data_IF_507586109708
#
_entry.id   IF_507586109708
#
_cell.length_a   1.000
_cell.length_b   1.000
_cell.length_c   1.000
_cell.angle_alpha   90.00
_cell.angle_beta   90.00
_cell.angle_gamma   90.00
#
_symmetry.space_group_name_H-M   'P 1'
#
loop_
_entity.id
_entity.type
_entity.pdbx_description
1 polymer ?
#
# COMPACT_ATOMS: atom_id res chain seq x y z
N UNK A 1 43.39 32.62 5.51
CA UNK A 1 43.84 30.96 6.06
C UNK A 1 43.18 30.11 6.07
N UNK A 2 41.64 30.11 6.42
CA UNK A 2 40.30 29.20 6.68
C UNK A 2 40.00 29.00 5.27
N UNK A 3 40.07 29.64 3.53
CA UNK A 3 39.72 29.33 2.73
C UNK A 3 40.84 27.94 1.89
N UNK A 4 41.58 27.91 2.26
CA UNK A 4 43.02 27.10 1.88
C UNK A 4 43.47 25.59 2.56
N UNK A 5 42.76 25.96 3.64
CA UNK A 5 42.59 24.11 4.60
C UNK A 5 41.31 23.63 3.60
N UNK A 6 39.98 24.00 3.44
CA UNK A 6 38.84 23.51 2.88
C UNK A 6 39.41 22.80 1.51
N UNK A 7 40.31 23.49 0.51
CA UNK A 7 40.54 23.14 -0.58
C UNK A 7 42.01 21.89 -0.56
N UNK A 8 42.73 21.91 0.46
CA UNK A 8 43.65 20.57 0.27
C UNK A 8 43.04 19.76 1.18
N UNK A 9 41.83 19.68 1.92
CA UNK A 9 41.23 18.41 1.96
C UNK A 9 40.58 17.86 0.83
N UNK A 10 39.67 18.66 -0.20
CA UNK A 10 39.45 18.12 -1.46
C UNK A 10 40.97 18.06 -2.50
N UNK A 11 41.79 18.62 -2.57
CA UNK A 11 42.34 18.07 -3.48
C UNK A 11 43.80 16.69 -2.89
N UNK A 12 43.46 16.54 -1.52
CA UNK A 12 43.90 15.13 -1.22
C UNK A 12 43.07 13.87 -1.00
N UNK A 13 42.01 14.00 -1.11
CA UNK A 13 40.84 13.19 -1.57
C UNK A 13 40.72 12.18 -2.85
N UNK A 14 40.97 13.61 -4.21
CA UNK A 14 41.43 13.20 -5.17
C UNK A 14 42.94 12.55 -5.70
N UNK A 15 43.46 12.84 -4.97
CA UNK A 15 45.40 11.53 -4.84
C UNK A 15 45.12 10.21 -4.89
N UNK A 16 44.10 9.70 -3.92
CA UNK A 16 43.97 7.93 -3.27
C UNK A 16 43.44 7.36 -4.38
N UNK A 17 42.60 7.73 -5.78
CA UNK A 17 41.94 6.89 -6.35
C UNK A 17 40.60 6.42 -5.93
N UNK A 18 39.89 6.98 -4.50
CA UNK A 18 38.88 6.39 -3.58
C UNK A 18 37.88 7.42 -4.50
N UNK A 19 36.84 6.46 -5.28
CA UNK A 19 35.24 7.02 -5.48
C UNK A 19 35.00 7.03 -3.96
N UNK A 20 34.56 8.19 -3.99
CA UNK A 20 33.33 8.04 -2.49
C UNK A 20 32.48 6.72 -2.76
N UNK A 21 32.19 6.29 -1.65
CA UNK A 21 31.25 5.27 -1.47
C UNK A 21 30.30 6.09 -1.88
N UNK A 22 29.48 5.67 -3.15
CA UNK A 22 27.77 6.41 -2.98
C UNK A 22 26.99 6.29 -1.97
N UNK A 23 27.05 6.80 -1.30
CA UNK A 23 25.77 7.06 -0.53
C UNK A 23 26.42 6.84 1.07
N UNK A 24 27.14 7.31 1.53
CA UNK A 24 27.63 7.77 2.76
C UNK A 24 26.62 8.96 3.19
N UNK A 25 25.36 8.53 4.08
CA UNK A 25 24.58 9.39 4.45
C UNK A 25 25.41 9.62 6.32
N UNK A 26 24.79 11.12 6.39
CA UNK A 26 25.07 10.86 8.08
C UNK A 26 25.12 9.72 8.85
N UNK A 27 23.76 9.51 8.76
CA UNK A 27 23.14 8.36 9.61
C UNK A 27 23.60 6.68 8.98
N UNK A 28 24.43 5.98 10.01
CA UNK A 28 24.88 4.51 9.69
C UNK A 28 23.22 3.72 9.60
N UNK A 29 23.83 2.62 8.87
CA UNK A 29 22.24 1.50 9.06
C UNK A 29 22.13 1.58 10.46
N UNK A 30 23.14 1.26 11.14
CA UNK A 30 22.83 0.58 12.48
C UNK A 30 22.39 1.60 13.69
N UNK A 31 22.65 2.70 13.48
CA UNK A 31 22.21 3.99 14.00
C UNK A 31 20.66 4.25 13.64
N UNK A 32 20.07 3.84 12.13
CA UNK A 32 18.67 3.90 11.71
C UNK A 32 18.14 2.93 12.74
N UNK A 33 18.72 2.21 12.77
CA UNK A 33 18.15 1.06 13.63
C UNK A 33 17.74 1.03 14.67
N UNK A 34 18.61 1.58 15.71
CA UNK A 34 18.95 2.05 16.72
C UNK A 34 17.55 3.19 17.35
N UNK A 35 17.41 3.79 16.29
CA UNK A 35 16.28 5.18 16.59
C UNK A 35 15.21 4.62 16.41
N UNK A 36 15.05 3.86 14.91
CA UNK A 36 13.92 3.44 14.84
C UNK A 36 13.18 2.23 15.89
N UNK A 37 14.40 1.09 16.73
CA UNK A 37 14.14 0.24 17.89
C UNK A 37 13.74 1.43 19.12
N UNK A 38 14.06 2.59 19.55
CA UNK A 38 13.92 3.67 20.48
C UNK A 38 12.58 4.37 19.95
N UNK A 39 12.25 4.67 18.76
CA UNK A 39 10.67 5.01 18.69
C UNK A 39 9.84 3.92 18.84
N UNK A 40 10.12 3.29 18.38
CA UNK A 40 8.93 1.46 18.19
C UNK A 40 8.42 1.56 20.11
N UNK A 41 9.78 1.63 20.31
CA UNK A 41 9.58 1.18 22.13
C UNK A 41 8.96 2.30 22.77
N UNK A 42 8.74 3.74 22.43
CA UNK A 42 8.33 5.14 22.79
C UNK A 42 6.46 4.68 22.01
N UNK A 43 6.19 4.09 21.13
CA UNK A 43 5.28 4.40 20.59
C UNK A 43 4.35 2.45 20.90
N UNK A 44 4.85 1.41 21.13
CA UNK A 44 4.23 0.09 22.18
C UNK A 44 4.12 0.93 22.99
N UNK A 45 4.87 1.24 24.26
CA UNK A 45 4.51 1.79 25.84
C UNK A 45 3.17 3.21 25.76
N UNK A 46 2.71 3.72 24.28
CA UNK A 46 2.29 4.57 24.45
C UNK A 46 0.44 4.07 23.87
N UNK A 47 0.70 2.98 23.19
CA UNK A 47 -0.75 2.77 22.30
C UNK A 47 -0.92 1.15 23.09
N UNK A 48 0.20 0.48 23.27
CA UNK A 48 -0.03 -1.07 24.07
C UNK A 48 0.25 -1.88 22.35
N UNK A 49 0.21 -3.28 22.20
CA UNK A 49 0.36 -3.93 21.20
C UNK A 49 -1.05 -4.72 21.54
N UNK A 50 -2.20 -5.08 20.39
CA UNK A 50 -3.37 -5.32 20.12
C UNK A 50 -3.16 -6.76 20.36
N UNK A 51 -3.36 -8.01 21.40
CA UNK A 51 -3.01 -9.51 21.74
C UNK A 51 -4.10 -10.54 21.18
N UNK A 52 -4.20 -10.03 19.83
CA UNK A 52 -5.19 -10.57 18.82
C UNK A 52 -4.21 -11.27 17.91
N UNK A 53 -3.32 -12.90 18.11
CA UNK A 53 -2.71 -13.65 17.27
C UNK A 53 -2.79 -13.64 15.83
N UNK A 54 -3.89 -13.86 15.51
CA UNK A 54 -4.64 -14.18 13.71
C UNK A 54 -4.45 -12.79 13.28
N UNK A 55 -4.49 -11.86 13.99
CA UNK A 55 -4.34 -10.43 13.24
C UNK A 55 -3.28 -9.80 13.20
N UNK A 56 -2.61 -9.95 14.42
CA UNK A 56 -0.92 -9.83 14.17
C UNK A 56 0.05 -10.40 13.30
N UNK A 57 -0.50 -11.88 12.55
CA UNK A 57 -0.24 -12.69 11.97
C UNK A 57 -0.46 -12.39 11.01
N UNK A 58 -1.69 -12.40 10.21
CA UNK A 58 -2.42 -11.46 9.08
C UNK A 58 -1.42 -9.99 8.51
N UNK A 59 -0.84 -9.19 9.38
CA UNK A 59 -0.56 -8.08 9.18
C UNK A 59 1.02 -8.10 8.61
N UNK A 60 1.63 -9.36 9.50
CA UNK A 60 2.78 -9.77 9.09
C UNK A 60 3.05 -10.27 7.84
N UNK A 61 2.30 -11.35 7.96
CA UNK A 61 2.70 -12.04 6.38
C UNK A 61 1.93 -10.89 5.67
N UNK A 62 1.38 -10.24 5.16
CA UNK A 62 1.08 -8.74 4.18
C UNK A 62 2.71 -8.27 4.20
N UNK A 63 3.04 -7.95 5.25
CA UNK A 63 4.33 -6.98 4.76
C UNK A 63 5.36 -7.47 4.75
N UNK A 64 5.56 -8.99 5.24
CA UNK A 64 6.42 -9.87 4.72
C UNK A 64 6.63 -10.16 3.06
N UNK A 65 5.64 -10.29 2.42
CA UNK A 65 5.31 -10.73 1.24
C UNK A 65 5.30 -9.16 0.09
N UNK A 66 5.50 -8.25 1.30
CA UNK A 66 5.87 -6.95 0.14
C UNK A 66 6.92 -7.03 0.31
N UNK A 67 7.58 -6.92 1.55
CA UNK A 67 9.55 -6.31 1.49
C UNK A 67 10.04 -8.05 0.65
N UNK A 68 9.69 -8.98 0.55
CA UNK A 68 10.68 -9.87 -0.31
C UNK A 68 10.81 -9.58 -1.52
N UNK A 69 9.79 -8.56 -2.16
CA UNK A 69 10.13 -8.00 -3.49
C UNK A 69 10.44 -6.76 -3.38
N UNK A 70 10.70 -6.37 -2.22
CA UNK A 70 11.28 -4.94 -1.99
C UNK A 70 12.84 -4.64 -2.66
N UNK A 71 13.48 -3.65 -2.68
CA UNK A 71 14.71 -3.45 -3.17
C UNK A 71 15.60 -3.08 -1.79
N UNK A 72 14.90 -3.44 -0.43
CA UNK A 72 15.51 -3.45 0.75
C UNK A 72 15.42 -4.34 1.83
N UNK A 73 16.33 -5.59 1.18
CA UNK A 73 15.66 -6.55 2.21
C UNK A 73 16.91 -6.97 3.60
N UNK A 74 18.01 -5.97 3.23
CA UNK A 74 19.13 -6.30 4.40
C UNK A 74 18.79 -5.54 6.02
N UNK A 75 17.47 -4.99 6.30
CA UNK A 75 16.90 -5.11 6.81
C UNK A 75 15.62 -6.50 7.81
N UNK A 76 16.05 -6.16 8.85
CA UNK A 76 14.98 -7.20 9.77
C UNK A 76 13.31 -6.27 9.71
N UNK A 77 12.85 -6.58 8.74
CA UNK A 77 11.19 -6.01 9.17
C UNK A 77 9.63 -6.33 10.26
N UNK A 78 9.71 -5.56 11.02
CA UNK A 78 8.44 -5.97 11.56
C UNK A 78 7.47 -4.57 11.53
N UNK A 79 6.24 -6.21 11.91
CA UNK A 79 5.23 -5.83 11.60
C UNK A 79 4.27 -5.83 12.64
N UNK A 80 3.72 -4.84 13.53
CA UNK A 80 3.00 -4.95 14.45
C UNK A 80 1.54 -4.09 14.70
N UNK A 81 0.49 -4.54 15.21
CA UNK A 81 -0.68 -3.72 15.22
C UNK A 81 -1.00 -2.87 16.54
N UNK A 82 -1.06 -1.54 16.56
CA UNK A 82 -0.86 -0.73 17.85
C UNK A 82 -2.63 -0.56 18.29
N UNK A 83 -2.64 -0.81 19.54
CA UNK A 83 -4.02 -0.85 20.48
C UNK A 83 -4.75 0.28 20.51
N UNK A 84 -5.28 1.41 19.09
CA UNK A 84 -5.93 2.54 18.98
C UNK A 84 -6.72 2.51 18.07
N UNK A 85 -7.78 3.27 18.05
CA UNK A 85 -8.83 3.47 17.31
C UNK A 85 -8.58 4.09 16.21
N UNK A 86 -7.49 5.16 16.02
CA UNK A 86 -7.02 6.29 15.17
C UNK A 86 -6.69 5.01 13.90
N UNK A 87 -7.21 5.83 12.43
CA UNK A 87 -7.25 5.39 11.30
C UNK A 87 -5.73 5.58 11.15
N UNK A 88 -4.74 4.96 11.40
CA UNK A 88 -3.43 5.30 10.97
C UNK A 88 -2.41 4.39 11.02
N UNK A 89 -1.47 4.86 10.24
CA UNK A 89 0.00 3.84 9.94
C UNK A 89 1.22 4.37 9.96
N UNK A 90 2.50 4.12 10.99
CA UNK A 90 3.81 4.12 10.69
C UNK A 90 4.77 3.67 10.52
N UNK A 91 5.80 4.14 9.62
CA UNK A 91 6.86 3.08 9.32
C UNK A 91 8.23 4.36 10.11
N UNK A 92 8.56 3.81 11.34
CA UNK A 92 9.92 4.27 12.12
C UNK A 92 11.26 3.60 11.01
N UNK A 93 12.39 4.22 11.35
CA UNK A 93 13.67 3.84 10.65
C UNK A 93 13.92 2.65 10.53
N UNK A 94 14.73 1.94 10.55
CA UNK A 94 15.25 0.38 10.45
C UNK A 94 14.62 -0.42 10.37
N UNK A 95 13.07 -0.34 9.85
CA UNK A 95 12.33 -1.23 9.32
C UNK A 95 10.68 -1.97 10.07
N UNK A 96 10.52 -1.01 11.57
CA UNK A 96 9.61 -1.13 12.79
C UNK A 96 8.57 -0.19 11.82
N UNK A 97 7.26 -1.16 11.39
CA UNK A 97 5.87 -0.62 10.80
C UNK A 97 4.76 -0.97 11.51
N UNK A 98 4.13 -0.04 11.75
CA UNK A 98 2.90 0.04 12.27
C UNK A 98 1.97 0.57 11.67
N UNK A 99 0.82 -0.57 12.41
CA UNK A 99 -0.53 -0.61 11.57
C UNK A 99 -1.86 -0.23 12.65
N UNK A 100 -2.74 0.65 13.19
CA UNK A 100 -3.37 0.56 13.96
C UNK A 100 -4.54 -0.26 13.32
N UNK A 101 -5.13 -0.14 15.30
CA UNK A 101 -6.38 -1.79 14.76
C UNK A 101 -7.75 -0.80 14.21
N UNK A 102 -7.89 0.58 14.69
CA UNK A 102 -8.84 1.62 13.94
C UNK A 102 -8.62 1.46 12.10
N UNK A 103 -7.46 1.78 11.59
CA UNK A 103 -7.41 1.58 10.49
C UNK A 103 -7.72 0.17 9.62
N UNK A 104 -7.62 -0.89 10.45
CA UNK A 104 -7.57 -2.36 10.06
C UNK A 104 -8.99 -2.44 10.02
N UNK A 105 -10.09 -2.13 11.05
CA UNK A 105 -11.05 -2.24 11.13
C UNK A 105 -11.92 -0.95 10.06
N UNK A 106 -11.41 -0.34 9.89
CA UNK A 106 -12.00 0.90 8.85
C UNK A 106 -11.60 0.14 6.94
N UNK A 107 -10.17 -0.55 7.07
CA UNK A 107 -9.74 -1.19 5.68
C UNK A 107 -9.73 -2.34 5.75
N UNK A 108 -10.93 -3.38 6.22
CA UNK A 108 -10.78 -4.70 5.99
C UNK A 108 -9.71 -5.98 5.38
N UNK A 109 -10.01 -5.46 3.91
CA UNK A 109 -9.53 -6.60 3.24
C UNK A 109 -8.11 -6.39 3.04
N UNK A 110 -7.44 -8.13 2.57
CA UNK A 110 -6.05 -8.03 2.39
C UNK A 110 -5.04 -6.84 1.70
N UNK A 111 -6.18 -6.48 0.29
CA UNK A 111 -5.58 -5.57 -0.53
C UNK A 111 -5.87 -4.43 -0.50
N UNK A 112 -6.83 -3.94 0.67
CA UNK A 112 -6.53 -2.32 1.44
C UNK A 112 -5.22 -2.33 2.13
N UNK A 113 -4.78 -3.65 2.88
CA UNK A 113 -3.53 -3.59 3.88
C UNK A 113 -2.41 -3.65 3.37
N UNK A 114 -2.63 -4.17 2.05
CA UNK A 114 -1.21 -4.12 1.46
C UNK A 114 -1.20 -3.19 0.90
N UNK A 115 -2.05 -1.75 0.19
CA UNK A 115 -1.69 -1.02 0.38
C UNK A 115 -1.08 0.19 0.93
N UNK A 116 -1.67 0.42 2.25
CA UNK A 116 -1.03 0.64 2.96
C UNK A 116 0.22 0.55 3.36
N UNK A 117 0.31 -0.86 3.56
CA UNK A 117 1.83 -1.72 4.41
C UNK A 117 3.10 -1.49 2.92
N UNK A 118 2.23 -1.25 1.20
CA UNK A 118 2.92 -0.83 0.90
C UNK A 118 4.01 0.60 0.84
N UNK A 119 3.23 1.56 1.17
CA UNK A 119 3.68 3.09 1.01
C UNK A 119 4.20 2.79 2.38
N UNK A 120 4.15 2.18 3.51
CA UNK A 120 4.89 2.41 4.49
C UNK A 120 5.87 2.04 4.45
N UNK A 121 6.45 0.59 3.66
CA UNK A 121 7.65 0.10 3.62
C UNK A 121 8.13 0.42 2.68
N UNK A 122 7.45 1.76 1.78
CA UNK A 122 8.37 2.48 0.82
C UNK A 122 9.12 3.60 1.27
N UNK A 123 8.46 4.36 2.64
CA UNK A 123 9.08 5.32 3.04
C UNK A 123 10.26 4.51 3.78
N UNK A 124 10.76 3.25 4.69
CA UNK A 124 11.59 2.24 4.86
C UNK A 124 12.43 2.47 4.13
N UNK A 125 12.26 1.87 2.52
CA UNK A 125 13.13 1.30 1.35
C UNK A 125 13.93 2.40 0.71
N UNK A 126 13.17 4.06 0.48
CA UNK A 126 13.88 5.59 0.26
C UNK A 126 14.35 5.92 1.47
N UNK A 127 14.29 5.63 2.78
CA UNK A 127 15.03 6.23 4.07
C UNK A 127 14.23 7.51 3.91
N UNK A 128 12.89 7.43 3.72
CA UNK A 128 12.43 9.19 3.82
C UNK A 128 12.75 9.89 5.64
N UNK A 129 12.23 9.00 6.33
CA UNK A 129 12.59 9.59 7.76
C UNK A 129 13.70 9.61 7.86
N UNK A 130 15.17 9.06 7.77
CA UNK A 130 16.46 9.11 7.30
C UNK A 130 16.97 10.69 7.00
N UNK A 131 16.84 10.35 5.81
CA UNK A 131 16.89 12.01 5.35
C UNK A 131 16.12 13.03 5.66
N UNK A 132 15.10 13.08 6.38
CA UNK A 132 14.40 14.16 7.11
C UNK A 132 15.12 14.45 8.51
N UNK A 133 15.66 13.37 9.25
CA UNK A 133 16.37 13.66 10.20
C UNK A 133 17.41 13.73 10.09
N UNK A 134 18.19 13.63 8.84
CA UNK A 134 19.86 14.17 8.30
C UNK A 134 19.71 15.65 7.97
N UNK A 135 18.69 16.07 7.24
CA UNK A 135 17.78 17.32 6.99
C UNK A 135 18.25 18.57 7.99
N UNK A 136 17.24 17.89 9.14
CA UNK A 136 17.42 18.85 10.74
C UNK A 136 18.50 18.81 11.43
N UNK A 137 19.52 17.27 11.02
CA UNK A 137 20.06 17.36 11.96
C UNK A 137 21.45 18.17 11.42
N UNK A 138 21.39 18.81 9.70
CA UNK A 138 22.85 19.65 9.12
C UNK A 138 22.19 21.29 9.47
N UNK A 139 20.80 21.24 9.37
CA UNK A 139 20.32 22.83 10.02
C UNK A 139 20.42 22.92 11.22
N UNK A 140 19.97 21.34 12.01
CA UNK A 140 20.10 22.09 13.50
C UNK A 140 22.05 22.49 13.97
N UNK A 141 22.65 21.83 13.53
CA UNK A 141 24.55 21.63 13.38
C UNK A 141 24.71 22.80 13.50
N UNK A 142 24.12 23.49 11.97
CA UNK A 142 24.74 24.98 11.64
C UNK A 142 23.73 25.75 12.64
N UNK A 143 22.95 26.01 12.91
CA UNK A 143 22.17 26.39 14.57
C UNK A 143 22.97 26.41 15.98
N UNK A 144 23.78 25.10 15.86
CA UNK A 144 24.16 24.64 17.44
C UNK A 144 25.75 25.25 17.35
N UNK A 145 26.34 25.48 16.25
CA UNK A 145 27.26 26.09 16.03
C UNK A 145 27.35 27.47 16.61
N UNK A 146 26.06 28.27 16.18
CA UNK A 146 25.74 29.86 16.34
C UNK A 146 25.56 30.10 17.95
N UNK A 147 24.53 28.75 18.67
CA UNK A 147 24.01 28.61 19.86
C UNK A 147 24.12 27.86 21.26
N UNK A 148 25.19 26.53 20.90
CA UNK A 148 25.88 26.14 22.10
C UNK A 148 24.76 25.16 22.43
N UNK A 149 23.73 24.84 21.77
CA UNK A 149 22.66 23.71 22.53
C UNK A 149 23.25 22.85 22.35
N UNK A 150 23.06 21.66 22.88
CA UNK A 150 22.58 20.35 23.17
C UNK A 150 21.71 19.53 22.65
N UNK A 151 21.97 18.49 21.25
CA UNK A 151 21.28 17.50 20.99
C UNK A 151 21.01 16.05 21.16
N UNK A 152 19.82 16.03 21.73
CA UNK A 152 19.29 14.76 21.76
C UNK A 152 18.90 13.66 20.60
N UNK A 153 19.51 12.91 19.68
CA UNK A 153 19.18 12.62 18.93
C UNK A 153 17.68 11.25 18.88
N UNK A 154 17.53 10.68 20.23
CA UNK A 154 16.75 10.19 20.35
C UNK A 154 15.09 10.71 20.51
N UNK A 155 15.03 11.95 20.36
CA UNK A 155 13.79 12.77 20.15
C UNK A 155 13.47 13.08 18.41
N UNK A 156 14.78 13.34 17.93
CA UNK A 156 14.64 13.33 16.10
C UNK A 156 13.55 12.76 15.47
N UNK A 157 13.34 11.21 15.54
CA UNK A 157 12.78 10.37 14.39
C UNK A 157 11.55 10.48 14.94
N UNK A 158 11.03 10.57 15.99
CA UNK A 158 9.61 10.85 16.76
C UNK A 158 9.06 12.15 16.11
N UNK A 159 9.81 13.26 16.11
CA UNK A 159 9.77 14.64 15.83
C UNK A 159 9.64 14.44 14.56
N UNK A 160 10.19 13.31 14.02
CA UNK A 160 10.38 13.70 12.31
C UNK A 160 9.07 12.78 12.09
N UNK A 161 8.39 11.80 11.96
CA UNK A 161 7.13 11.03 11.77
C UNK A 161 5.83 12.23 12.48
N UNK A 162 6.08 12.90 13.42
CA UNK A 162 4.95 13.82 14.07
C UNK A 162 5.34 15.34 12.67
N UNK A 163 6.07 15.53 12.14
CA UNK A 163 6.16 16.60 11.15
C UNK A 163 5.19 16.42 9.53
N UNK A 164 5.29 15.09 9.77
CA UNK A 164 5.29 14.56 8.31
C UNK A 164 5.70 14.50 7.11
N UNK A 165 6.07 13.81 5.96
CA UNK A 165 6.09 13.85 4.96
C UNK A 165 6.33 14.79 3.80
N UNK A 166 7.70 15.02 2.47
CA UNK A 166 7.40 16.18 2.26
C UNK A 166 6.52 15.58 0.87
N UNK A 167 5.63 16.05 -0.32
CA UNK A 167 4.71 15.68 -1.38
C UNK A 167 5.40 15.15 -2.19
N UNK A 168 6.82 15.01 -2.37
CA UNK A 168 7.90 14.25 -3.17
C UNK A 168 8.24 12.93 -2.53
N UNK A 169 8.64 12.88 -1.43
CA UNK A 169 8.37 11.37 -0.48
C UNK A 169 6.86 10.77 -0.65
N UNK A 170 5.86 11.46 -0.59
CA UNK A 170 4.63 11.05 -0.52
C UNK A 170 4.30 9.81 -2.54
N UNK A 171 4.85 11.13 -3.00
CA UNK A 171 4.92 10.33 -4.75
C UNK A 171 5.94 9.24 -4.70
N UNK A 172 6.83 9.25 -4.12
CA UNK A 172 8.02 8.59 -3.90
C UNK A 172 7.21 6.68 -3.41
N UNK A 173 6.43 7.24 -2.07
CA UNK A 173 6.36 5.99 -1.37
C UNK A 173 4.52 5.70 -2.06
N UNK A 174 3.80 6.62 -2.61
CA UNK A 174 2.88 5.85 -3.47
C UNK A 174 2.84 4.57 -4.76
N UNK A 175 4.30 5.41 -5.73
CA UNK A 175 4.89 4.66 -6.54
C UNK A 175 5.58 3.34 -6.27
N UNK A 176 6.15 3.71 -5.43
CA UNK A 176 6.61 2.15 -4.78
C UNK A 176 5.99 1.53 -3.74
N UNK A 177 4.49 2.10 -3.48
CA UNK A 177 3.94 0.74 -2.92
C UNK A 177 2.87 0.37 -3.74
N UNK A 178 2.73 0.78 -5.32
CA UNK A 178 1.85 0.14 -5.76
C UNK A 178 2.83 -0.54 -6.62
N UNK A 179 4.20 -0.39 -7.29
CA UNK A 179 5.06 -1.48 -7.53
C UNK A 179 4.69 -3.44 -6.48
N UNK A 180 5.11 -2.20 -5.03
CA UNK A 180 5.26 -3.97 -4.29
C UNK A 180 3.98 -4.47 -4.37
N UNK A 181 3.05 -3.39 -4.52
CA UNK A 181 1.56 -4.41 -4.43
C UNK A 181 1.42 -5.56 -5.46
N UNK A 182 1.77 -4.26 -6.75
CA UNK A 182 1.83 -5.69 -7.92
C UNK A 182 2.60 -6.80 -7.88
N UNK A 183 3.84 -6.54 -7.95
CA UNK A 183 5.15 -7.80 -7.45
C UNK A 183 4.55 -8.79 -7.00
N UNK A 184 4.10 -8.68 -5.74
CA UNK A 184 3.88 -9.19 -4.45
C UNK A 184 2.18 -9.91 -4.88
N UNK A 185 1.75 -9.69 -6.50
CA UNK A 185 -0.03 -10.61 -6.31
C UNK A 185 -0.66 -9.55 -5.86
N UNK A 186 -0.96 -8.48 -5.17
CA UNK A 186 -1.70 -8.21 -4.85
C UNK A 186 -2.34 -7.29 -5.71
N UNK A 187 -3.56 -6.62 -5.48
CA UNK A 187 -5.05 -6.18 -6.53
C UNK A 187 -4.41 -4.60 -6.81
N UNK A 188 -4.06 -4.07 -7.97
CA UNK A 188 -3.23 -3.22 -8.90
C UNK A 188 -3.44 -2.03 -7.97
N UNK A 189 -5.22 -1.71 -7.80
CA UNK A 189 -6.24 -0.85 -7.04
C UNK A 189 -5.51 -0.56 -5.22
N UNK A 190 -4.84 -1.40 -4.98
CA UNK A 190 -4.64 -1.49 -3.33
C UNK A 190 -4.31 -0.22 -2.92
N UNK A 191 -3.23 -0.08 -3.60
CA UNK A 191 -3.23 2.48 -3.51
C UNK A 191 -4.21 2.73 -3.34
N UNK A 192 -4.69 2.59 -4.66
CA UNK A 192 -5.93 3.69 -4.88
C UNK A 192 -7.24 3.45 -3.79
N UNK A 193 -7.36 2.29 -3.53
CA UNK A 193 -8.18 1.78 -2.20
C UNK A 193 -8.21 2.70 -0.86
N UNK A 194 -6.78 2.55 -0.81
CA UNK A 194 -6.67 3.76 0.58
C UNK A 194 -6.32 4.97 0.01
N UNK A 195 -6.18 5.77 -0.60
CA UNK A 195 -6.18 6.51 -0.60
C UNK A 195 -7.23 7.35 -0.96
N UNK A 196 -8.29 6.74 -1.82
CA UNK A 196 -9.76 7.35 -1.74
C UNK A 196 -10.63 6.85 -0.30
N UNK A 197 -10.61 5.54 0.51
CA UNK A 197 -10.86 5.67 1.40
C UNK A 197 -10.77 6.36 2.86
N UNK A 198 -9.64 6.91 2.65
CA UNK A 198 -8.91 7.85 3.88
C UNK A 198 -9.44 9.26 3.81
N UNK A 199 -9.60 9.63 1.92
CA UNK A 199 -9.99 11.11 2.01
C UNK A 199 -11.44 10.59 2.03
N UNK A 200 -12.52 9.99 2.04
CA UNK A 200 -13.53 9.95 2.02
C UNK A 200 -14.12 10.05 3.74
N UNK A 201 -12.89 9.25 4.37
CA UNK A 201 -13.30 9.32 5.73
C UNK A 201 -12.94 11.09 6.39
N UNK A 202 -11.51 11.84 5.60
CA UNK A 202 -11.23 12.47 6.32
C UNK A 202 -12.67 13.78 5.54
N UNK A 203 -12.92 14.34 4.48
CA UNK A 203 -14.46 14.56 4.35
C UNK A 203 -15.15 14.62 5.26
N UNK A 204 -15.85 12.93 6.03
CA UNK A 204 -16.32 12.75 6.62
C UNK A 204 -16.29 13.75 8.30
N UNK A 205 -15.14 13.68 8.29
CA UNK A 205 -14.15 14.23 9.55
C UNK A 205 -14.42 15.42 9.79
N UNK A 206 -14.68 16.13 8.59
CA UNK A 206 -14.53 18.04 8.27
C UNK A 206 -13.12 18.41 8.32
N UNK A 207 -12.11 17.49 8.10
CA UNK A 207 -11.08 17.95 8.49
C UNK A 207 -10.01 17.31 7.58
N UNK A 208 -9.18 17.86 6.73
CA UNK A 208 -8.44 17.22 5.57
C UNK A 208 -7.57 16.71 6.22
N UNK A 209 -6.30 16.81 7.24
CA UNK A 209 -5.75 16.26 7.90
C UNK A 209 -6.12 15.37 8.81
N UNK A 210 -6.94 14.87 9.23
CA UNK A 210 -7.67 13.62 9.84
C UNK A 210 -6.49 12.56 9.54
N UNK A 211 -6.66 11.33 10.77
CA UNK A 211 -5.60 10.28 10.35
C UNK A 211 -4.24 10.38 9.95
N UNK A 212 -4.66 9.56 9.15
CA UNK A 212 -2.64 9.06 8.35
C UNK A 212 -3.03 10.57 7.30
N UNK A 213 -4.01 11.41 7.09
CA UNK A 213 -3.36 12.85 6.47
C UNK A 213 -2.83 13.86 6.87
N UNK A 214 -2.64 13.20 8.31
CA UNK A 214 -1.62 14.47 9.06
C UNK A 214 0.16 14.61 8.70
N UNK A 215 0.24 13.38 8.63
CA UNK A 215 1.38 13.25 8.27
C UNK A 215 1.63 12.48 6.74
N UNK A 216 0.95 12.70 5.94
CA UNK A 216 0.79 12.02 4.38
C UNK A 216 -0.08 13.20 3.68
N UNK A 217 -0.01 14.14 3.05
CA UNK A 217 -0.78 15.28 2.71
C UNK A 217 -1.23 14.98 1.18
N UNK A 218 -1.95 16.09 0.79
CA UNK A 218 -2.71 16.15 -1.12
C UNK A 218 -3.07 14.85 -1.42
N UNK A 219 -3.92 13.94 -0.88
CA UNK A 219 -4.42 12.85 -1.93
C UNK A 219 -5.16 12.71 -3.33
N UNK A 220 -5.86 14.13 -3.30
CA UNK A 220 -5.79 13.76 -5.05
C UNK A 220 -5.12 13.60 -5.95
N UNK A 221 -3.56 14.44 -5.75
CA UNK A 221 -2.60 14.51 -6.78
C UNK A 221 -1.95 13.22 -6.74
N UNK A 222 -1.83 12.23 -5.71
CA UNK A 222 -1.73 11.27 -5.26
C UNK A 222 -2.37 10.11 -6.49
N UNK A 223 -3.54 10.56 -5.74
CA UNK A 223 -4.67 9.56 -6.78
C UNK A 223 -4.43 9.25 -7.94
N UNK A 224 -4.57 10.65 -8.56
CA UNK A 224 -4.03 11.21 -10.05
C UNK A 224 -2.87 10.29 -10.98
N UNK A 225 -1.45 9.90 -10.25
CA UNK A 225 -0.50 9.34 -10.65
C UNK A 225 -0.51 8.03 -10.42
N UNK A 226 -1.59 7.32 -9.24
CA UNK A 226 -1.69 6.12 -9.39
C UNK A 226 -2.15 5.72 -10.48
N UNK A 227 -3.30 6.08 -10.73
CA UNK A 227 -4.47 5.86 -11.39
C UNK A 227 -3.65 6.00 -12.99
N UNK A 228 -2.59 6.76 -13.25
CA UNK A 228 -1.79 6.79 -14.59
C UNK A 228 -0.92 5.31 -14.24
N UNK A 229 -0.70 4.91 -13.48
CA UNK A 229 0.25 3.86 -13.43
C UNK A 229 -0.95 2.39 -13.88
N UNK A 230 -1.52 2.82 -13.06
CA UNK A 230 -2.90 1.07 -13.50
C UNK A 230 -3.10 1.12 -14.93
N UNK A 231 -3.67 2.53 -15.71
CA UNK A 231 -3.45 2.69 -16.74
C UNK A 231 -2.45 2.24 -17.55
N UNK A 232 -1.25 2.34 -17.53
CA UNK A 232 0.18 2.01 -18.30
C UNK A 232 -0.20 0.24 -18.17
N UNK A 233 -0.68 0.23 -16.79
CA UNK A 233 -0.33 -1.51 -16.64
C UNK A 233 -1.28 -2.45 -17.47
N UNK A 234 -2.36 -1.71 -17.76
CA UNK A 234 -3.53 -2.04 -19.02
C UNK A 234 -4.50 -3.35 -17.96
N UNK A 235 -5.02 -3.22 -16.93
CA UNK A 235 -5.53 -4.00 -16.31
C UNK A 235 -7.03 -4.42 -16.71
N UNK A 236 -6.92 -5.76 -16.89
CA UNK A 236 -8.18 -6.32 -17.26
C UNK A 236 -8.50 -7.17 -16.27
N UNK A 237 -9.77 -7.28 -16.36
CA UNK A 237 -11.15 -6.80 -17.05
C UNK A 237 -11.06 -4.99 -16.52
N UNK A 238 -11.95 -4.16 -17.79
CA UNK A 238 -11.91 -2.54 -17.51
C UNK A 238 -13.00 -2.41 -16.94
N UNK A 239 -13.19 -1.28 -16.00
CA UNK A 239 -13.97 -0.46 -14.77
C UNK A 239 -14.81 0.57 -15.86
N UNK A 240 -16.19 0.69 -15.92
CA UNK A 240 -16.37 1.57 -15.72
C UNK A 240 -17.25 2.50 -15.00
N UNK A 241 -17.32 3.49 -14.47
CA UNK A 241 -18.24 4.61 -13.12
C UNK A 241 -19.38 4.89 -14.32
N UNK A 242 -20.60 4.96 -13.78
CA UNK A 242 -21.90 5.08 -14.54
C UNK A 242 -22.10 6.47 -13.59
N UNK A 243 -22.80 7.35 -14.54
CA UNK A 243 -23.45 8.67 -13.72
C UNK A 243 -24.74 8.54 -12.66
N UNK A 244 -24.98 7.31 -12.65
CA UNK A 244 -25.94 7.20 -11.28
C UNK A 244 -25.23 6.48 -10.12
N UNK A 245 -24.32 6.30 -9.83
CA UNK A 245 -22.90 6.08 -8.94
C UNK A 245 -23.01 4.66 -9.06
N UNK A 246 -23.32 3.86 -9.93
CA UNK A 246 -23.05 2.28 -10.22
C UNK A 246 -21.82 2.36 -11.13
N UNK A 247 -21.10 0.94 -10.89
CA UNK A 247 -19.83 0.92 -11.37
C UNK A 247 -20.49 -0.77 -12.05
N UNK A 248 -19.56 -1.12 -13.19
CA UNK A 248 -19.63 -2.14 -14.46
C UNK A 248 -18.08 -2.37 -14.32
N UNK A 249 -18.10 -3.66 -13.81
CA UNK A 249 -16.64 -4.77 -14.55
C UNK A 249 -16.92 -5.60 -15.51
N UNK A 250 -16.22 -5.42 -17.10
CA UNK A 250 -16.49 -5.75 -18.15
C UNK A 250 -15.46 -6.58 -18.97
N UNK A 251 -15.17 -7.27 -19.67
CA UNK A 251 -14.23 -7.56 -20.77
C UNK A 251 -14.68 -8.43 -21.98
N UNK A 252 -14.87 -7.65 -23.17
CA UNK A 252 -15.63 -8.18 -24.35
C UNK A 252 -17.16 -8.45 -23.78
N UNK A 253 -17.54 -9.54 -24.53
CA UNK A 253 -19.23 -10.12 -24.05
C UNK A 253 -19.43 -10.11 -22.24
N UNK A 254 -18.28 -10.33 -21.70
CA UNK A 254 -18.71 -10.26 -20.49
C UNK A 254 -19.00 -8.95 -19.39
N UNK A 255 -19.49 -8.98 -18.37
CA UNK A 255 -19.86 -8.15 -17.73
C UNK A 255 -20.49 -7.82 -16.13
N UNK A 256 -19.94 -7.47 -15.13
CA UNK A 256 -20.65 -7.31 -14.11
C UNK A 256 -21.27 -5.89 -12.94
N UNK A 257 -21.84 -5.91 -12.91
CA UNK A 257 -22.93 -4.59 -12.30
C UNK A 257 -22.66 -4.84 -10.56
N UNK A 258 -21.80 -3.74 -10.25
CA UNK A 258 -21.81 -3.39 -8.98
C UNK A 258 -23.12 -1.91 -8.74
N UNK A 259 -23.99 -2.11 -7.77
CA UNK A 259 -25.19 -1.05 -7.79
C UNK A 259 -24.66 -0.89 -6.55
N UNK A 260 -24.84 -1.68 -5.24
CA UNK A 260 -24.94 -1.15 -3.75
C UNK A 260 -23.81 -0.52 -3.19
N UNK A 261 -23.68 0.64 -2.15
CA UNK A 261 -22.77 0.66 -1.63
C UNK A 261 -22.99 0.31 0.00
N UNK A 262 -22.31 -0.75 0.77
CA UNK A 262 -21.90 -1.20 1.73
C UNK A 262 -20.91 -0.59 2.75
N UNK A 263 -21.68 0.04 3.94
CA UNK A 263 -20.64 0.68 4.66
C UNK A 263 -19.20 2.08 4.02
N UNK A 264 -18.44 1.78 4.65
CA UNK A 264 -17.90 2.31 3.23
C UNK A 264 -17.11 2.34 1.81
N UNK A 265 -17.89 0.90 1.44
CA UNK A 265 -17.22 0.65 -0.28
C UNK A 265 -18.00 0.85 -0.76
N UNK A 266 -18.21 2.07 -1.75
CA UNK A 266 -18.87 2.78 -2.87
C UNK A 266 -18.61 1.43 -4.04
N UNK A 267 -19.66 1.57 -4.91
CA UNK A 267 -19.47 0.78 -5.72
C UNK A 267 -18.22 0.81 -6.64
N UNK A 268 -18.04 2.21 -7.03
CA UNK A 268 -16.49 2.48 -7.42
C UNK A 268 -15.60 1.25 -6.99
N UNK A 269 -15.16 1.29 -5.69
CA UNK A 269 -14.42 0.35 -4.83
C UNK A 269 -14.06 -0.72 -4.66
N UNK A 270 -15.81 -1.34 -5.00
CA UNK A 270 -16.18 -2.76 -5.07
C UNK A 270 -15.53 -3.33 -6.79
N UNK A 271 -15.78 -2.10 -7.66
CA UNK A 271 -15.32 -2.58 -8.96
C UNK A 271 -13.90 -2.93 -8.76
N UNK A 272 -12.73 -1.62 -8.21
CA UNK A 272 -11.20 -1.79 -8.00
C UNK A 272 -11.37 -3.08 -7.69
N UNK A 273 -12.16 -3.68 -5.97
CA UNK A 273 -11.91 -4.51 -5.72
C UNK A 273 -11.47 -5.95 -6.74
N UNK A 274 -13.15 -6.40 -7.65
CA UNK A 274 -13.55 -7.41 -8.35
C UNK A 274 -12.74 -7.17 -9.60
N UNK A 275 -12.27 -6.21 -10.32
CA UNK A 275 -11.05 -5.65 -11.50
C UNK A 275 -10.07 -6.36 -11.00
N UNK A 276 -9.20 -5.77 -9.97
CA UNK A 276 -8.00 -5.99 -9.33
C UNK A 276 -7.76 -7.50 -9.04
N UNK A 277 -8.71 -8.15 -8.57
CA UNK A 277 -8.71 -9.35 -8.19
C UNK A 277 -8.37 -10.54 -9.27
N UNK A 278 -9.15 -10.04 -10.25
CA UNK A 278 -9.38 -10.96 -11.38
C UNK A 278 -8.07 -10.70 -12.22
N UNK A 279 -7.59 -9.22 -12.33
CA UNK A 279 -6.73 -9.06 -12.54
C UNK A 279 -5.28 -10.33 -12.13
N UNK A 280 -5.01 -10.40 -10.70
CA UNK A 280 -4.41 -11.08 -10.39
C UNK A 280 -4.71 -12.85 -10.07
N UNK A 281 -5.53 -12.77 -10.58
CA UNK A 281 -5.91 -14.56 -11.24
C UNK A 281 -5.49 -14.64 -12.97
N UNK A 282 -5.31 -13.62 -13.67
CA UNK A 282 -4.84 -13.64 -14.58
C UNK A 282 -3.43 -13.94 -15.04
N UNK A 283 -2.72 -13.13 -13.79
CA UNK A 283 -1.53 -12.72 -14.09
C UNK A 283 -0.55 -14.16 -13.07
N UNK A 284 -1.32 -14.57 -12.63
CA UNK A 284 -1.20 -15.92 -11.94
C UNK A 284 -0.62 -17.19 -13.04
N UNK A 285 -2.48 -17.21 -13.74
CA UNK A 285 -2.80 -18.36 -14.32
C UNK A 285 -2.37 -18.34 -15.79
N UNK A 286 -2.07 -17.12 -16.50
CA UNK A 286 -1.85 -16.72 -17.92
C UNK A 286 -2.08 -17.58 -18.75
N UNK A 287 -3.37 -17.42 -19.09
CA UNK A 287 -4.14 -17.87 -20.22
C UNK A 287 -4.80 -19.53 -19.58
N UNK A 288 -4.43 -19.81 -18.03
CA UNK A 288 -5.23 -21.18 -17.70
C UNK A 288 -6.08 -21.51 -16.75
N UNK A 289 -6.83 -19.91 -16.55
CA UNK A 289 -7.98 -20.01 -15.32
C UNK A 289 -8.58 -21.01 -15.48
N UNK A 290 -8.73 -21.85 -13.98
CA UNK A 290 -9.68 -22.81 -13.64
C UNK A 290 -11.05 -22.31 -13.50
N UNK A 291 -12.17 -22.25 -14.10
CA UNK A 291 -13.24 -22.08 -13.19
C UNK A 291 -13.87 -22.27 -12.20
N UNK A 292 -13.35 -23.93 -11.60
CA UNK A 292 -13.74 -24.59 -10.20
C UNK A 292 -12.96 -24.36 -9.20
N UNK A 293 -11.96 -23.13 -9.22
CA UNK A 293 -11.29 -23.06 -8.14
C UNK A 293 -11.89 -21.64 -7.79
N UNK A 294 -12.69 -21.03 -8.29
CA UNK A 294 -13.90 -20.17 -7.34
C UNK A 294 -14.37 -20.88 -6.29
N UNK A 295 -14.52 -20.65 -4.70
CA UNK A 295 -15.02 -20.36 -3.88
C UNK A 295 -15.81 -19.29 -2.94
N UNK A 296 -16.72 -19.86 -2.41
CA UNK A 296 -17.42 -19.07 -1.38
C UNK A 296 -17.16 -19.41 -0.19
N UNK A 297 -16.47 -18.10 0.53
CA UNK A 297 -16.71 -18.37 2.32
C UNK A 297 -17.88 -17.22 3.06
N UNK A 298 -18.65 -18.43 3.42
CA UNK A 298 -19.84 -17.57 3.94
C UNK A 298 -20.03 -17.73 5.09
N UNK A 299 -20.20 -16.34 6.06
CA UNK A 299 -20.18 -15.42 7.39
C UNK A 299 -21.51 -15.39 7.83
N UNK A 300 -22.90 -15.51 6.63
CA UNK A 300 -23.87 -15.49 7.28
C UNK A 300 -24.86 -14.17 7.32
N UNK A 301 -24.14 -13.01 7.09
CA UNK A 301 -23.90 -11.14 6.63
C UNK A 301 -23.49 -11.02 6.25
N UNK A 302 -22.13 -11.75 5.53
CA UNK A 302 -21.56 -11.24 4.61
C UNK A 302 -21.05 -13.15 3.38
N UNK A 303 -20.70 -12.72 2.11
CA UNK A 303 -19.92 -13.85 1.66
C UNK A 303 -18.96 -13.64 0.64
N UNK A 304 -17.88 -13.92 1.27
CA UNK A 304 -16.84 -13.73 0.41
C UNK A 304 -16.64 -15.00 -0.89
N UNK A 305 -16.07 -14.13 -1.72
CA UNK A 305 -15.61 -15.35 -3.41
C UNK A 305 -14.17 -14.82 -3.43
N UNK A 306 -13.36 -15.92 -3.27
CA UNK A 306 -11.85 -16.11 -3.67
C UNK A 306 -11.55 -17.34 -4.83
N UNK A 307 -10.65 -16.64 -5.30
CA UNK A 307 -10.32 -17.67 -6.20
C UNK A 307 -8.77 -18.38 -5.83
N UNK A 308 -9.40 -19.74 -5.21
CA UNK A 308 -7.60 -20.15 -4.23
C UNK A 308 -8.10 -19.14 -2.86
N UNK A 309 -6.66 -18.12 -2.99
CA UNK A 309 -6.07 -17.40 -1.78
C UNK A 309 -6.89 -15.95 -2.17
N UNK A 310 -6.72 -15.93 -3.50
CA UNK A 310 -7.12 -14.25 -3.81
C UNK A 310 -8.50 -13.74 -3.91
N UNK A 311 -8.86 -12.80 -2.68
CA UNK A 311 -9.78 -12.15 -2.79
C UNK A 311 -10.50 -11.53 -4.23
N UNK A 312 -11.84 -11.93 -4.31
CA UNK A 312 -12.53 -11.74 -5.82
C UNK A 312 -13.27 -10.44 -5.61
N UNK A 313 -14.37 -11.23 -4.69
CA UNK A 313 -15.22 -9.87 -4.25
C UNK A 313 -16.24 -10.58 -3.21
N UNK A 314 -16.37 -9.40 -2.21
CA UNK A 314 -17.20 -9.54 -0.95
C UNK A 314 -18.37 -8.85 -1.32
N UNK A 315 -20.06 -9.48 -0.76
CA UNK A 315 -21.05 -9.61 -0.94
C UNK A 315 -21.85 -9.60 -0.10
N UNK A 316 -22.81 -8.92 0.54
CA UNK A 316 -23.90 -8.66 1.80
C UNK A 316 -25.01 -8.90 1.74
N UNK A 317 -25.96 -9.06 2.82
CA UNK A 317 -27.21 -9.09 2.78
C UNK A 317 -27.63 -8.34 2.08
N UNK A 318 -27.42 -6.63 1.85
CA UNK A 318 -27.78 -5.48 1.60
C UNK A 318 -27.88 -5.84 -0.37
N UNK A 319 -26.84 -6.39 -0.68
CA UNK A 319 -26.56 -7.01 -2.16
C UNK A 319 -27.05 -7.96 -2.24
N UNK A 320 -27.52 -8.76 -1.61
CA UNK A 320 -28.64 -9.98 -1.76
C UNK A 320 -29.67 -9.83 -2.39
N UNK A 321 -30.61 -8.94 -0.80
CA UNK A 321 -32.10 -8.64 -1.23
C UNK A 321 -32.38 -7.71 -2.25
N UNK A 322 -31.13 -6.51 -2.57
CA UNK A 322 -31.06 -5.69 -3.73
C UNK A 322 -31.33 -6.51 -4.98
N UNK A 323 -30.73 -7.59 -4.85
CA UNK A 323 -30.61 -8.79 -6.12
C UNK A 323 -31.75 -9.27 -6.77
N UNK A 324 -32.31 -9.48 -4.97
CA UNK A 324 -33.87 -10.52 -5.17
C UNK A 324 -33.14 -11.89 -4.49
N UNK A 325 -32.09 -12.02 -3.84
CA UNK A 325 -31.41 -13.18 -3.07
C UNK A 325 -32.13 -13.16 -1.90
N UNK A 326 -32.10 -14.60 -0.90
CA UNK A 326 -32.23 -14.60 0.13
C UNK A 326 -31.19 -14.46 1.35
N UNK A 327 -30.10 -14.23 0.70
CA UNK A 327 -29.07 -14.59 1.89
C UNK A 327 -27.77 -13.82 0.99
N UNK A 328 -26.45 -13.42 1.65
CA UNK A 328 -25.34 -13.14 0.84
C UNK A 328 -24.54 -14.18 0.02
N UNK A 329 -24.61 -15.35 0.74
CA UNK A 329 -24.28 -16.99 0.56
C UNK A 329 -24.95 -17.32 -0.78
N UNK A 330 -26.42 -17.24 -1.05
CA UNK A 330 -27.39 -17.65 -2.43
C UNK A 330 -26.69 -16.14 -3.33
N UNK A 331 -26.51 -15.22 -2.94
CA UNK A 331 -25.81 -13.90 -3.85
C UNK A 331 -24.71 -14.16 -4.36
N UNK A 332 -23.60 -14.39 -3.65
CA UNK A 332 -22.32 -15.05 -3.92
C UNK A 332 -22.50 -16.21 -4.87
N UNK A 333 -22.66 -17.20 -4.51
CA UNK A 333 -23.32 -18.25 -5.51
C UNK A 333 -23.66 -17.81 -6.66
N UNK A 334 -24.63 -17.21 -7.16
CA UNK A 334 -24.87 -16.50 -8.74
C UNK A 334 -23.50 -15.82 -9.12
N UNK A 335 -23.06 -14.72 -8.12
CA UNK A 335 -21.84 -14.15 -8.64
C UNK A 335 -20.87 -14.97 -8.85
N UNK A 336 -20.70 -16.24 -8.42
CA UNK A 336 -20.01 -16.87 -8.88
C UNK A 336 -19.92 -17.79 -10.40
N UNK A 337 -21.72 -17.63 -10.63
CA UNK A 337 -21.53 -18.45 -11.79
C UNK A 337 -21.22 -17.37 -12.98
N UNK A 338 -21.56 -16.25 -12.58
CA UNK A 338 -20.98 -15.01 -13.61
C UNK A 338 -19.70 -15.12 -13.87
N UNK A 339 -19.01 -15.25 -12.71
CA UNK A 339 -17.31 -15.25 -13.05
C UNK A 339 -16.90 -16.40 -13.33
N UNK A 340 -17.25 -17.36 -13.39
CA UNK A 340 -17.13 -18.60 -14.20
C UNK A 340 -17.10 -18.38 -15.63
N UNK A 341 -18.20 -17.64 -15.81
CA UNK A 341 -18.35 -17.76 -17.53
C UNK A 341 -17.77 -15.73 -17.80
N UNK A 342 -16.65 -15.48 -17.26
CA UNK A 342 -15.62 -14.44 -17.47
C UNK A 342 -14.20 -15.46 -17.95
N UNK A 343 -14.03 -16.55 -17.25
CA UNK A 343 -12.91 -17.46 -17.63
C UNK A 343 -12.69 -18.17 -18.94
N UNK A 344 -13.75 -17.97 -19.72
CA UNK A 344 -13.36 -18.18 -21.48
C UNK A 344 -12.85 -17.18 -21.86
N UNK A 345 -13.47 -15.93 -21.43
CA UNK A 345 -12.44 -14.38 -22.24
C UNK A 345 -11.72 -14.15 -22.07
N UNK A 346 -11.37 -14.33 -20.60
CA UNK A 346 -10.00 -14.33 -19.98
C UNK A 346 -9.02 -15.13 -20.76
N UNK A 347 -9.24 -16.15 -21.01
CA UNK A 347 -7.96 -17.40 -21.87
C UNK A 347 -7.93 -17.11 -22.82
N UNK A 348 -9.51 -16.93 -23.48
CA UNK A 348 -8.76 -16.60 -25.01
C UNK A 348 -8.05 -15.41 -25.27
N UNK A 349 -8.67 -14.46 -24.69
CA UNK A 349 -7.95 -12.90 -24.89
C UNK A 349 -6.17 -13.32 -24.16
N UNK A 350 -5.85 -14.19 -23.48
CA UNK A 350 -4.40 -14.20 -23.49
C UNK A 350 -3.83 -14.62 -24.45
N UNK A 351 -4.62 -15.44 -24.84
CA UNK A 351 -3.47 -17.05 -25.86
C UNK A 351 -3.82 -16.01 -26.72
N UNK A 352 -4.35 -14.94 -27.36
CA UNK A 352 -5.00 -13.85 -28.49
C UNK A 352 -3.33 -13.15 -28.51
N UNK A 353 -3.04 -12.71 -27.16
CA UNK A 353 -1.87 -11.73 -26.70
C UNK A 353 -0.50 -12.63 -26.66
N UNK A 354 -0.16 -13.69 -26.73
CA UNK A 354 0.51 -14.39 -26.65
C UNK A 354 1.11 -15.04 -28.44
N UNK A 355 -0.06 -15.14 -28.93
CA UNK A 355 0.09 -15.83 -30.41
C UNK A 355 1.00 -14.67 -31.22
N UNK A 356 0.28 -13.12 -31.07
CA UNK A 356 1.02 -11.84 -31.79
C UNK A 356 2.27 -11.67 -31.02
N UNK A 357 2.47 -12.15 -29.87
CA UNK A 357 4.26 -11.76 -29.29
C UNK A 357 4.90 -12.24 -29.76
N UNK A 358 4.81 -13.85 -30.17
CA UNK A 358 5.34 -14.64 -30.93
C UNK A 358 5.92 -14.52 -32.16
N UNK A 359 4.69 -14.16 -32.83
CA UNK A 359 4.84 -13.78 -34.37
C UNK A 359 6.05 -12.50 -34.63
N UNK A 360 5.99 -11.41 -33.83
CA UNK A 360 6.57 -10.09 -33.80
C UNK A 360 8.26 -10.60 -33.41
N UNK A 361 8.94 -11.71 -32.75
CA UNK A 361 9.98 -12.35 -32.19
C UNK A 361 10.79 -13.58 -33.54
N UNK A 362 9.92 -13.47 -34.82
CA UNK A 362 10.65 -14.01 -35.58
C UNK A 362 10.62 -12.72 -37.34
#
# INVERSE_FOLDING_TARGET
MKRFILAIVFVFCCSLGMTPPAEAGLISKEQEIEMGRQTAMQLEAKYGIVQDYALQERVNRIGQSLVKVSERQDLEYSFKVLNSDEVNALACPGGFIYVFKGLIDYMPSDAELAGVLGHEITHVVKKHTVHQIEKQLLTTLAFAIVTKGDLGIAGLATQALAAGYSRTDERGADKGGFNLCVAAGYNPYSVVLTINKLEDLAKEQGNPGYGIFSSHPEPEERLKRVMKQIKALKVHPEITLNEDNTASVHEGDWGFNITQTVGNDRPEYRAYMLAGGLYCVRERDKGHIDPYRFIVYDNGGSATIYYDDIEILTVYNQDAYAGGFGSAGSYAAACTELLRQWVPVANANDTAVQSKSRDKKK
#
